data_IF_192396273088
#
_entry.id   IF_192396273088
#
_cell.length_a   1.000
_cell.length_b   1.000
_cell.length_c   1.000
_cell.angle_alpha   90.00
_cell.angle_beta   90.00
_cell.angle_gamma   90.00
#
_symmetry.space_group_name_H-M   'P 1'
#
loop_
_entity.id
_entity.type
_entity.pdbx_description
1 polymer ?
#
# COMPACT_ATOMS: atom_id res chain seq x y z
N UNK A 1 6.37 30.37 6.70
CA UNK A 1 7.62 29.27 6.65
C UNK A 1 6.53 27.63 5.63
N UNK A 2 7.55 28.20 4.93
CA UNK A 2 7.01 26.84 3.29
C UNK A 2 6.30 25.43 4.58
N UNK A 3 5.58 25.23 4.23
CA UNK A 3 4.62 23.96 4.27
C UNK A 3 5.22 22.91 2.81
N UNK A 4 6.39 22.37 3.26
CA UNK A 4 7.12 21.68 1.98
C UNK A 4 5.87 20.18 1.73
N UNK A 5 5.23 20.30 0.80
CA UNK A 5 4.33 19.04 0.22
C UNK A 5 4.98 17.87 -0.03
N UNK A 6 6.02 17.65 0.75
CA UNK A 6 6.80 16.36 -0.22
C UNK A 6 6.24 15.27 0.86
N UNK A 7 5.29 14.89 0.31
CA UNK A 7 4.48 12.89 0.69
C UNK A 7 5.43 12.28 0.03
N UNK A 8 6.51 12.35 -0.64
CA UNK A 8 7.61 12.01 -1.77
C UNK A 8 8.88 11.49 -0.52
N UNK A 9 9.15 12.36 0.66
CA UNK A 9 10.28 12.39 1.84
C UNK A 9 10.21 11.01 2.20
N UNK A 10 8.82 10.60 2.72
CA UNK A 10 8.42 9.84 3.81
C UNK A 10 8.18 8.08 3.07
N UNK A 11 8.27 8.23 2.07
CA UNK A 11 8.62 7.36 1.28
C UNK A 11 9.90 6.28 0.49
N UNK A 12 10.81 7.24 0.49
CA UNK A 12 11.95 7.33 0.57
C UNK A 12 13.14 6.65 1.61
N UNK A 13 12.57 6.71 3.10
CA UNK A 13 12.59 6.21 3.94
C UNK A 13 12.70 4.31 4.18
N UNK A 14 12.02 3.80 3.47
CA UNK A 14 11.59 2.63 3.19
C UNK A 14 12.85 1.66 2.18
N UNK A 15 13.53 2.56 1.40
CA UNK A 15 14.38 2.23 0.67
C UNK A 15 15.24 0.59 0.74
N UNK A 16 15.46 0.62 1.88
CA UNK A 16 16.28 -0.80 2.99
C UNK A 16 15.65 -1.99 2.88
N UNK A 17 13.74 -1.50 3.38
CA UNK A 17 13.39 -2.57 4.37
C UNK A 17 12.16 -3.25 3.26
N UNK A 18 13.10 -4.72 2.60
CA UNK A 18 12.58 -5.51 2.10
C UNK A 18 10.42 -5.71 2.76
N UNK A 19 10.85 -5.94 4.04
CA UNK A 19 9.97 -6.50 4.61
C UNK A 19 9.08 -4.94 5.56
N UNK A 20 7.68 -5.27 5.61
CA UNK A 20 7.34 -3.84 6.08
C UNK A 20 6.44 -4.40 7.50
N UNK A 21 6.14 -3.68 8.42
CA UNK A 21 5.22 -4.11 9.67
C UNK A 21 4.30 -3.54 9.14
N UNK A 22 2.98 -3.86 10.14
CA UNK A 22 1.18 -3.38 9.79
C UNK A 22 1.06 -1.79 9.62
N UNK A 23 2.03 -0.81 10.41
CA UNK A 23 1.93 0.62 10.43
C UNK A 23 2.71 0.56 9.16
N UNK A 24 3.90 0.56 9.08
CA UNK A 24 4.77 0.59 7.75
C UNK A 24 4.35 0.62 6.40
N UNK A 25 3.28 -0.69 6.41
CA UNK A 25 2.74 -1.16 5.39
C UNK A 25 1.32 -0.01 4.95
N UNK A 26 0.31 0.05 6.14
CA UNK A 26 -0.31 1.73 6.15
C UNK A 26 0.35 2.36 5.36
N UNK A 27 1.00 2.98 6.03
CA UNK A 27 1.62 4.52 5.43
C UNK A 27 2.08 4.55 3.91
N UNK A 28 2.66 2.78 3.67
CA UNK A 28 3.25 2.71 2.58
C UNK A 28 1.88 2.42 1.14
N UNK A 29 0.72 2.23 1.84
CA UNK A 29 -0.26 1.75 1.12
C UNK A 29 -1.53 3.45 1.01
N UNK A 30 -0.43 4.27 1.76
CA UNK A 30 -1.40 5.67 1.68
C UNK A 30 -2.93 5.44 2.89
N UNK A 31 -2.90 4.09 3.25
CA UNK A 31 -4.21 4.25 4.32
C UNK A 31 -4.20 5.10 5.51
N UNK A 32 -4.91 5.99 5.37
CA UNK A 32 -4.41 7.22 6.76
C UNK A 32 -5.43 7.81 6.62
N UNK A 33 -5.72 7.97 8.53
CA UNK A 33 -7.07 8.35 8.88
C UNK A 33 -6.70 9.87 8.57
N UNK A 34 -8.20 10.53 8.81
CA UNK A 34 -8.21 11.67 8.56
C UNK A 34 -7.21 13.14 9.44
N UNK A 35 -6.77 12.66 10.74
CA UNK A 35 -5.48 13.24 10.86
C UNK A 35 -3.95 12.89 10.96
N UNK A 36 -3.53 12.14 9.82
CA UNK A 36 -2.58 11.84 8.59
C UNK A 36 -1.47 10.57 9.56
N UNK A 37 -2.68 9.75 10.04
CA UNK A 37 -1.92 8.53 11.07
C UNK A 37 -2.63 7.32 10.31
N UNK A 38 -1.86 6.12 10.36
CA UNK A 38 -1.54 4.63 10.07
C UNK A 38 -2.77 4.48 10.63
N UNK A 39 -3.91 3.77 9.49
CA UNK A 39 -4.93 2.90 9.64
C UNK A 39 -4.95 1.37 9.61
N UNK A 40 -4.36 1.18 11.01
CA UNK A 40 -4.05 -0.80 11.20
C UNK A 40 -5.45 -1.05 11.06
N UNK A 41 -6.27 -0.73 11.23
CA UNK A 41 -7.88 -1.65 11.14
C UNK A 41 -7.73 -1.54 9.39
N UNK A 42 -7.76 -0.67 9.01
CA UNK A 42 -8.55 -0.46 7.15
C UNK A 42 -7.42 -1.69 6.49
N UNK A 43 -6.01 -1.39 7.42
CA UNK A 43 -5.51 -2.63 7.10
C UNK A 43 -5.63 -4.01 6.77
N UNK A 44 -5.98 -4.38 8.27
CA UNK A 44 -6.30 -5.86 9.33
C UNK A 44 -7.76 -6.06 8.35
N UNK A 45 -8.55 -4.76 7.91
CA UNK A 45 -9.68 -5.60 7.04
C UNK A 45 -9.34 -5.91 5.70
N UNK A 46 -8.64 -5.05 4.97
CA UNK A 46 -7.94 -5.60 3.86
C UNK A 46 -7.45 -7.25 3.57
N UNK A 47 -6.50 -7.46 5.01
CA UNK A 47 -6.12 -8.86 4.99
C UNK A 47 -6.66 -9.78 4.62
N UNK A 48 -8.24 -9.37 5.94
CA UNK A 48 -9.28 -10.44 6.32
C UNK A 48 -10.04 -10.37 4.56
N UNK A 49 -10.00 -9.75 3.99
CA UNK A 49 -11.04 -9.84 2.97
C UNK A 49 -10.13 -10.00 1.80
N UNK A 50 -8.85 -10.83 1.70
CA UNK A 50 -7.66 -11.25 0.95
C UNK A 50 -7.09 -10.77 0.04
N UNK A 51 -7.41 -8.98 -0.03
CA UNK A 51 -6.75 -8.01 -1.07
C UNK A 51 -5.56 -7.76 -1.05
N UNK A 52 -4.95 -7.91 0.30
CA UNK A 52 -3.58 -7.75 0.36
C UNK A 52 -3.07 -8.61 0.81
N UNK A 53 -1.42 -9.25 0.05
CA UNK A 53 -0.74 -10.24 0.63
C UNK A 53 0.03 -10.34 1.75
N UNK A 54 -0.02 -10.73 2.89
CA UNK A 54 0.63 -10.60 3.96
C UNK A 54 0.97 -12.25 4.48
N UNK A 55 2.29 -12.01 5.50
CA UNK A 55 3.03 -12.91 5.87
C UNK A 55 3.15 -13.07 7.28
N UNK A 56 3.11 -14.27 8.07
CA UNK A 56 2.43 -14.23 9.35
C UNK A 56 3.57 -15.04 10.07
N UNK A 57 4.75 -14.79 10.11
CA UNK A 57 5.63 -15.22 10.91
C UNK A 57 5.62 -15.68 12.17
N UNK A 58 5.60 -16.11 13.18
CA UNK A 58 5.48 -15.99 14.80
C UNK A 58 4.56 -15.26 14.93
N UNK A 59 3.11 -15.19 14.22
CA UNK A 59 1.72 -14.69 14.59
C UNK A 59 2.01 -12.98 14.83
N UNK A 60 2.90 -12.37 13.85
CA UNK A 60 2.78 -11.20 13.63
C UNK A 60 2.84 -10.87 11.92
N UNK A 61 1.86 -9.77 11.80
CA UNK A 61 1.77 -9.62 10.44
C UNK A 61 2.71 -8.74 9.88
N UNK A 62 3.03 -9.35 8.67
CA UNK A 62 3.98 -8.79 7.46
C UNK A 62 3.73 -8.61 6.53
N UNK A 63 4.53 -7.83 6.04
CA UNK A 63 4.10 -6.99 4.51
C UNK A 63 5.36 -7.06 3.43
N UNK A 64 5.66 -7.82 2.57
CA UNK A 64 6.52 -7.73 1.72
C UNK A 64 6.55 -6.25 0.59
N UNK A 65 7.65 -5.65 0.74
CA UNK A 65 7.43 -4.36 0.03
C UNK A 65 7.15 -4.74 -1.38
N UNK A 66 7.43 -5.33 -2.03
CA UNK A 66 7.47 -5.53 -3.47
C UNK A 66 5.96 -5.99 -3.66
N UNK A 67 5.75 -6.92 -3.20
CA UNK A 67 3.91 -7.18 -3.04
C UNK A 67 3.10 -6.15 -3.25
N UNK A 68 3.26 -5.22 -2.18
CA UNK A 68 2.72 -4.10 -2.13
C UNK A 68 2.54 -3.09 -3.12
N UNK A 69 3.92 -2.97 -3.50
CA UNK A 69 3.89 -2.18 -5.31
C UNK A 69 3.31 -2.83 -6.45
N UNK A 70 3.73 -4.05 -6.58
CA UNK A 70 2.80 -4.73 -7.41
C UNK A 70 1.31 -4.66 -7.44
N UNK A 71 0.52 -4.70 -5.91
CA UNK A 71 -0.85 -4.22 -5.91
C UNK A 71 -1.08 -3.16 -5.96
N UNK A 72 -0.27 -1.94 -5.56
CA UNK A 72 -0.25 -0.41 -6.47
C UNK A 72 -0.40 -0.03 -7.71
N UNK A 73 0.64 -1.21 -8.30
CA UNK A 73 0.55 -0.98 -10.10
C UNK A 73 -0.93 -1.45 -10.57
N UNK A 74 -1.30 -2.40 -10.21
CA UNK A 74 -2.17 -3.80 -10.80
C UNK A 74 -3.43 -2.74 -10.48
N UNK A 75 -3.45 -2.07 -8.97
CA UNK A 75 -4.90 -0.91 -9.03
C UNK A 75 -4.70 0.00 -9.77
N UNK A 76 -3.29 0.53 -10.50
CA UNK A 76 -3.43 1.79 -11.15
C UNK A 76 -3.93 1.55 -12.40
N UNK A 77 -3.41 -0.11 -13.61
CA UNK A 77 -4.02 -0.61 -14.56
C UNK A 77 -4.96 -0.89 -14.59
N UNK A 78 -6.03 -1.62 -13.41
CA UNK A 78 -7.30 -1.65 -13.72
C UNK A 78 -7.95 -0.43 -14.05
N UNK A 79 -7.51 0.82 -14.30
CA UNK A 79 -8.36 1.93 -14.73
C UNK A 79 -8.07 2.21 -16.23
N UNK A 80 -7.08 1.74 -17.11
CA UNK A 80 -6.74 2.08 -18.31
C UNK A 80 -7.22 0.81 -18.87
N UNK A 81 -7.15 -0.29 -18.71
CA UNK A 81 -8.00 -1.72 -19.99
C UNK A 81 -9.23 -0.99 -19.70
N UNK A 82 -9.79 0.49 -20.43
CA UNK A 82 -11.05 0.28 -21.10
C UNK A 82 -10.62 0.93 -22.34
N UNK A 83 -10.08 0.08 -23.04
CA UNK A 83 -10.23 0.37 -24.04
C UNK A 83 -10.36 -0.84 -25.85
N UNK A 84 -11.68 -0.77 -26.70
CA UNK A 84 -11.10 -1.63 -27.65
C UNK A 84 -11.46 -2.96 -28.03
N UNK A 85 -13.24 -3.59 -27.73
CA UNK A 85 -13.63 -4.09 -29.07
C UNK A 85 -14.55 -3.39 -29.48
N UNK A 86 -14.03 -2.42 -31.00
CA UNK A 86 -14.54 -2.08 -31.83
C UNK A 86 -14.52 -3.52 -32.94
N UNK A 87 -15.06 -4.08 -33.82
CA UNK A 87 -15.39 -5.31 -34.38
C UNK A 87 -16.06 -6.34 -33.75
N UNK A 88 -16.94 -6.63 -34.74
CA UNK A 88 -17.71 -6.61 -35.68
C UNK A 88 -19.51 -6.71 -35.58
#
# INVERSE_FOLDING_TARGET
MATSNNVHDFLSDFTGLDWLNTEEAAVYLRLLTKKGQPCKERLRNLVNKRRVPFYKPFGRLMFRRSELQKLIETSRQGTTNGNSKILR
#
